data_IF_999438295416
#
_entry.id   IF_999438295416
#
_cell.length_a   1.000
_cell.length_b   1.000
_cell.length_c   1.000
_cell.angle_alpha   90.00
_cell.angle_beta   90.00
_cell.angle_gamma   90.00
#
_symmetry.space_group_name_H-M   'P 1'
#
loop_
_entity.id
_entity.type
_entity.pdbx_description
1 polymer ?
#
# COMPACT_ATOMS: atom_id res chain seq x y z
N UNK A 1 21.29 7.25 12.16
CA UNK A 1 20.67 5.93 12.63
C UNK A 1 19.74 5.26 11.83
N UNK A 2 19.49 4.33 11.41
CA UNK A 2 18.65 3.59 10.92
C UNK A 2 17.70 3.18 11.50
N UNK A 3 16.33 3.21 10.92
CA UNK A 3 15.09 2.63 10.86
C UNK A 3 15.36 1.43 11.29
N UNK A 4 14.82 0.96 12.31
CA UNK A 4 14.56 -0.77 12.44
C UNK A 4 13.25 -1.31 12.10
N UNK A 5 13.84 -2.69 10.84
CA UNK A 5 13.00 -2.81 10.24
C UNK A 5 12.01 -3.64 11.58
N UNK A 6 10.53 -3.39 11.24
CA UNK A 6 9.26 -3.22 12.32
C UNK A 6 8.60 -1.74 12.56
N UNK A 7 9.52 -1.07 12.46
CA UNK A 7 9.23 0.34 13.04
C UNK A 7 8.35 1.17 11.78
N UNK A 8 8.80 0.85 10.91
CA UNK A 8 7.63 1.49 9.37
C UNK A 8 6.82 0.64 8.58
N UNK A 9 5.62 1.46 8.19
CA UNK A 9 4.67 0.31 7.27
C UNK A 9 4.48 1.23 6.41
N UNK A 10 4.31 0.35 4.89
CA UNK A 10 3.56 1.34 3.66
C UNK A 10 2.46 0.88 3.47
N UNK A 11 1.46 2.32 3.19
CA UNK A 11 0.03 2.06 2.46
C UNK A 11 0.49 2.63 0.91
N UNK A 12 0.17 1.58 -0.20
CA UNK A 12 0.07 2.22 -1.39
C UNK A 12 -0.93 1.92 -2.21
N UNK A 13 -1.54 3.06 -2.99
CA UNK A 13 -2.41 3.05 -3.87
C UNK A 13 -1.95 2.92 -5.19
N UNK A 14 -2.77 2.48 -6.32
CA UNK A 14 -2.19 1.86 -7.57
C UNK A 14 -1.73 3.30 -8.26
N UNK A 15 -1.41 4.08 -9.38
CA UNK A 15 -1.18 4.46 -10.19
C UNK A 15 -1.80 4.69 -11.20
N UNK A 16 -2.37 6.08 -11.27
CA UNK A 16 -3.11 6.34 -11.96
C UNK A 16 -2.34 6.46 -13.70
N UNK A 17 -3.34 6.43 -14.77
CA UNK A 17 -2.59 6.78 -15.97
C UNK A 17 -1.25 6.53 -15.96
N UNK A 18 -0.97 5.31 -16.49
CA UNK A 18 -0.38 4.46 -17.13
C UNK A 18 0.16 3.93 -18.20
N UNK A 19 -1.76 4.02 -18.85
CA UNK A 19 -1.93 3.08 -20.25
C UNK A 19 -1.70 2.04 -20.74
N UNK A 20 -0.99 1.63 -21.30
CA UNK A 20 -1.20 0.44 -21.41
C UNK A 20 0.84 -0.43 -20.95
N UNK A 21 0.88 0.79 -20.17
CA UNK A 21 2.07 0.06 -19.55
C UNK A 21 1.77 -0.05 -17.73
N UNK A 22 0.32 0.11 -17.64
CA UNK A 22 0.09 -0.28 -16.28
C UNK A 22 0.19 -1.53 -15.31
N UNK A 23 0.36 -2.71 -16.14
CA UNK A 23 0.40 -3.41 -15.12
C UNK A 23 2.45 -3.95 -15.00
N UNK A 24 2.61 -3.50 -16.16
CA UNK A 24 4.00 -3.78 -16.46
C UNK A 24 5.10 -2.71 -14.98
N UNK A 25 4.22 -1.82 -14.96
CA UNK A 25 4.98 -0.41 -14.23
C UNK A 25 4.48 -0.82 -12.67
N UNK A 26 3.08 -1.67 -12.54
CA UNK A 26 2.81 -2.13 -10.72
C UNK A 26 3.75 -3.05 -10.88
N UNK A 27 4.25 -3.72 -11.47
CA UNK A 27 5.19 -5.26 -11.41
C UNK A 27 6.57 -5.00 -10.63
N UNK A 28 6.94 -3.60 -11.57
CA UNK A 28 8.26 -2.69 -11.46
C UNK A 28 7.99 -2.44 -9.81
N UNK A 29 7.01 -1.82 -9.65
CA UNK A 29 6.53 -0.93 -8.05
C UNK A 29 6.33 -2.07 -6.97
N UNK A 30 5.94 -3.31 -7.30
CA UNK A 30 5.93 -4.29 -6.12
C UNK A 30 7.40 -4.58 -5.90
N UNK A 31 8.00 -4.67 -7.19
CA UNK A 31 9.64 -5.40 -7.20
C UNK A 31 10.33 -4.30 -5.77
N UNK A 32 9.94 -3.18 -6.31
CA UNK A 32 10.95 -2.14 -5.70
C UNK A 32 10.71 -2.06 -4.12
N UNK A 33 9.48 -2.09 -4.26
CA UNK A 33 9.08 -1.57 -2.57
C UNK A 33 9.47 -3.23 -1.57
N UNK A 34 9.07 -4.13 -2.30
CA UNK A 34 9.64 -5.29 -1.47
C UNK A 34 11.32 -5.32 -1.47
N UNK A 35 12.04 -4.43 -1.77
CA UNK A 35 13.11 -4.38 -1.60
C UNK A 35 13.26 -3.28 -0.39
N UNK A 36 12.52 -2.34 0.16
CA UNK A 36 13.02 -1.25 0.87
C UNK A 36 12.54 -2.07 2.27
N UNK A 37 12.10 -3.24 2.87
CA UNK A 37 12.25 -3.95 4.45
C UNK A 37 11.12 -3.02 4.92
N UNK A 38 10.53 -2.74 4.35
CA UNK A 38 8.64 -2.37 5.33
C UNK A 38 8.66 -3.79 6.09
N UNK A 39 8.23 -2.88 7.41
CA UNK A 39 7.91 -3.84 8.37
C UNK A 39 6.17 -4.60 7.48
N UNK A 40 5.30 -4.34 6.83
CA UNK A 40 3.95 -4.33 6.77
C UNK A 40 3.69 -3.42 5.15
N UNK A 41 3.16 -3.66 4.35
CA UNK A 41 2.64 -3.30 3.05
C UNK A 41 1.47 -3.54 2.90
N UNK A 42 0.57 -2.42 2.45
CA UNK A 42 -0.78 -3.06 2.42
C UNK A 42 -1.00 -2.12 1.18
N UNK A 43 -1.23 -2.58 -0.11
CA UNK A 43 -1.47 -2.70 -2.10
C UNK A 43 -3.26 -2.49 -1.57
N UNK A 44 -3.58 -1.03 -2.25
CA UNK A 44 -4.80 -0.64 -2.49
C UNK A 44 -4.80 -0.78 -4.04
N UNK A 45 -5.97 -1.20 -4.81
CA UNK A 45 -6.22 -1.16 -5.84
C UNK A 45 -6.00 -2.48 -6.62
N UNK A 46 -7.19 -2.72 -7.63
CA UNK A 46 -7.16 -3.59 -8.60
C UNK A 46 -5.87 -4.18 -9.47
N UNK A 47 -5.41 -3.18 -9.41
CA UNK A 47 -3.85 -2.95 -10.09
C UNK A 47 -2.81 -3.77 -9.89
N UNK A 48 -3.18 -4.59 -8.32
CA UNK A 48 -2.67 -5.05 -7.89
C UNK A 48 -2.59 -6.57 -7.20
N UNK A 49 -3.91 -6.55 -7.74
CA UNK A 49 -4.30 -8.21 -7.74
C UNK A 49 -3.93 -9.07 -8.10
N UNK A 50 -3.24 -9.76 -8.93
CA UNK A 50 -2.46 -10.57 -9.40
C UNK A 50 -0.95 -10.35 -9.24
N UNK A 51 -0.36 -9.39 -8.47
CA UNK A 51 0.94 -8.90 -8.12
C UNK A 51 1.17 -9.39 -7.28
N UNK A 52 0.58 -9.29 -6.05
CA UNK A 52 1.08 -9.09 -4.51
C UNK A 52 0.22 -10.57 -3.78
N UNK A 53 0.67 -11.30 -2.83
CA UNK A 53 0.02 -12.73 -2.62
C UNK A 53 -0.42 -11.82 -1.23
N UNK A 54 -0.34 -10.68 -0.40
CA UNK A 54 -1.02 -10.82 1.18
C UNK A 54 -1.38 -9.59 1.02
N UNK A 55 -2.40 -8.97 2.03
CA UNK A 55 -2.20 -7.61 2.19
C UNK A 55 -2.68 -7.04 1.10
N UNK A 56 -3.26 -7.57 -0.05
CA UNK A 56 -4.23 -6.68 -0.91
C UNK A 56 -5.96 -6.33 -0.97
N UNK A 57 -6.21 -5.09 -0.64
CA UNK A 57 -7.39 -4.89 -0.84
C UNK A 57 -7.77 -4.03 -2.10
N UNK A 58 -9.37 -4.13 -2.39
CA UNK A 58 -9.76 -3.61 -3.86
C UNK A 58 -9.81 -2.01 -3.76
N UNK A 59 -10.25 -1.39 -2.68
CA UNK A 59 -10.17 -0.11 -2.36
C UNK A 59 -9.66 0.78 -1.22
N UNK A 60 -9.69 1.64 -0.78
CA UNK A 60 -9.61 2.03 0.90
C UNK A 60 -11.02 2.14 1.55
N UNK A 61 -11.63 1.78 1.11
CA UNK A 61 -12.65 1.62 2.21
C UNK A 61 -12.65 -0.08 2.35
N UNK A 62 -11.81 -1.05 1.77
CA UNK A 62 -11.88 -2.37 2.17
C UNK A 62 -10.47 -2.02 2.96
N UNK A 63 -9.59 -1.14 2.95
CA UNK A 63 -8.31 -1.24 3.42
C UNK A 63 -9.22 -0.83 5.14
N UNK A 64 -9.82 0.46 4.83
CA UNK A 64 -10.10 1.08 6.47
C UNK A 64 -10.79 0.35 7.13
N UNK A 65 -11.90 -0.77 6.41
CA UNK A 65 -12.72 -1.51 7.47
C UNK A 65 -11.79 -2.79 8.13
N UNK A 66 -10.40 -3.08 7.82
CA UNK A 66 -9.78 -3.88 7.86
C UNK A 66 -8.71 -3.50 8.89
N UNK A 67 -8.24 -2.17 8.92
CA UNK A 67 -7.68 -1.45 9.65
C UNK A 67 -8.50 -1.05 11.24
N UNK A 68 -9.81 -0.95 10.83
CA UNK A 68 -10.16 -0.65 12.22
C UNK A 68 -10.73 -1.37 13.36
N UNK A 69 -10.20 -2.79 12.70
CA UNK A 69 -9.85 -3.95 13.43
C UNK A 69 -8.49 -4.99 13.61
N UNK A 70 -7.01 -3.98 13.09
CA UNK A 70 -6.29 -4.42 12.47
C UNK A 70 -5.28 -3.32 12.72
N UNK A 71 -5.37 -2.26 13.88
CA UNK A 71 -4.38 -1.40 13.75
C UNK A 71 -3.13 -1.42 13.61
N UNK A 72 -2.63 -0.72 13.04
CA UNK A 72 -1.01 -0.60 12.05
C UNK A 72 -0.02 0.02 13.78
N UNK A 73 0.72 -0.95 13.95
CA UNK A 73 1.36 -0.77 15.16
C UNK A 73 2.94 -0.30 14.85
N UNK A 74 3.39 -0.01 13.61
CA UNK A 74 4.49 0.68 13.70
C UNK A 74 4.84 2.70 13.99
N UNK A 75 6.02 2.94 14.33
CA UNK A 75 6.31 3.73 14.43
C UNK A 75 5.86 4.73 13.41
N UNK A 76 6.36 4.36 12.26
CA UNK A 76 6.05 5.65 11.23
C UNK A 76 5.04 4.88 10.55
N UNK A 77 3.95 4.97 9.55
CA UNK A 77 3.23 5.15 8.55
C UNK A 77 3.61 5.99 7.11
N UNK A 78 3.61 5.68 6.24
CA UNK A 78 3.87 6.17 4.93
C UNK A 78 2.65 5.88 3.56
N UNK A 79 2.43 7.19 3.31
CA UNK A 79 0.84 6.68 2.22
C UNK A 79 1.48 7.15 1.21
N UNK A 80 1.28 6.20 -0.08
CA UNK A 80 1.64 6.63 -1.12
C UNK A 80 0.77 5.81 -2.03
N UNK A 81 0.13 7.15 -3.24
CA UNK A 81 -0.68 6.81 -4.32
C UNK A 81 -1.18 7.78 -5.04
N UNK A 82 -2.07 7.67 -6.34
CA UNK A 82 -3.04 8.79 -6.73
C UNK A 82 -3.87 8.96 -6.19
N UNK A 83 -4.50 10.30 -6.53
CA UNK A 83 -5.39 10.69 -5.91
C UNK A 83 -6.82 9.62 -6.34
N UNK A 84 -6.87 8.67 -7.31
CA UNK A 84 -7.90 7.85 -7.38
C UNK A 84 -7.96 6.62 -6.80
N UNK A 85 -6.76 6.35 -5.37
CA UNK A 85 -6.56 5.58 -4.58
C UNK A 85 -7.65 5.93 -3.18
N UNK A 86 -7.58 7.35 -3.07
CA UNK A 86 -8.49 7.67 -1.85
C UNK A 86 -7.30 7.58 -0.72
N UNK A 87 -6.87 7.20 -0.40
CA UNK A 87 -6.21 6.99 0.85
C UNK A 87 -6.32 7.72 1.84
N UNK A 88 -6.49 9.44 1.78
CA UNK A 88 -6.80 9.97 2.60
C UNK A 88 -8.28 9.53 3.52
N UNK A 89 -8.92 8.69 3.42
CA UNK A 89 -9.92 8.03 3.89
C UNK A 89 -9.87 7.03 4.49
N UNK A 90 -8.46 6.72 4.90
CA UNK A 90 -8.14 5.75 5.75
C UNK A 90 -7.24 6.54 7.24
N UNK A 91 -7.10 7.78 7.03
CA UNK A 91 -6.31 8.51 7.93
C UNK A 91 -6.71 8.26 9.18
N UNK A 92 -8.20 8.39 9.44
CA UNK A 92 -8.67 8.16 10.75
C UNK A 92 -9.13 6.77 11.36
N UNK A 93 -8.39 5.55 11.01
CA UNK A 93 -8.06 4.84 11.52
C UNK A 93 -6.65 4.30 11.72
N UNK A 94 -6.01 4.98 11.39
CA UNK A 94 -4.49 4.87 11.33
C UNK A 94 -3.70 5.27 13.15
#
# INVERSE_FOLDING_TARGET
>A
LKTKVGDKALIIGEMAALGNDKLKEHIKLVDEINKMNFSSTFWVGPSFKNIVIQNWFENSLSLKKYLSNNKILTKFIFLKGSRSSKLEEIIDVL
#
